data_IF_122026611094
#
_entry.id   IF_122026611094
#
_cell.length_a   1.000
_cell.length_b   1.000
_cell.length_c   1.000
_cell.angle_alpha   90.00
_cell.angle_beta   90.00
_cell.angle_gamma   90.00
#
_symmetry.space_group_name_H-M   'P 1'
#
loop_
_entity.id
_entity.type
_entity.pdbx_description
1 polymer ?
#
# COMPACT_ATOMS: atom_id res chain seq x y z
N UNK A 1 51.11 18.56 67.80
CA UNK A 1 50.68 19.62 67.64
C UNK A 1 48.99 19.68 66.63
N UNK A 2 47.91 19.92 67.11
CA UNK A 2 46.60 19.88 66.39
C UNK A 2 46.56 19.46 64.91
N UNK A 3 44.93 18.89 65.18
CA UNK A 3 43.93 19.47 65.32
C UNK A 3 42.88 18.72 64.96
N UNK A 4 41.97 18.16 65.62
CA UNK A 4 40.35 19.08 65.20
C UNK A 4 39.48 17.81 64.43
N UNK A 5 38.40 16.73 64.89
CA UNK A 5 36.85 16.86 63.91
C UNK A 5 36.95 16.73 62.83
N UNK A 6 36.04 15.48 62.29
CA UNK A 6 34.29 15.15 62.99
C UNK A 6 34.23 13.57 62.74
N UNK A 7 33.08 13.64 63.17
CA UNK A 7 31.93 12.54 63.06
C UNK A 7 31.00 12.59 61.82
N UNK A 8 30.65 11.50 61.33
CA UNK A 8 29.25 11.38 60.87
C UNK A 8 28.89 11.33 58.93
N UNK A 9 29.05 10.09 58.82
CA UNK A 9 27.84 9.79 58.36
C UNK A 9 27.42 7.96 58.13
N UNK A 10 26.65 7.02 58.26
CA UNK A 10 26.23 6.00 57.78
C UNK A 10 25.45 5.85 56.80
N UNK A 11 24.72 4.94 56.07
CA UNK A 11 23.96 4.42 55.01
C UNK A 11 24.64 4.75 53.91
N UNK A 12 24.55 3.91 52.48
CA UNK A 12 23.40 3.06 52.73
C UNK A 12 24.31 1.69 51.28
N UNK A 13 23.82 0.63 51.27
CA UNK A 13 24.04 -0.06 50.30
C UNK A 13 23.34 -0.13 48.74
N UNK A 14 23.53 -0.50 48.28
CA UNK A 14 23.41 -0.57 46.83
C UNK A 14 23.87 -1.94 46.23
N UNK A 15 23.41 -3.14 46.33
CA UNK A 15 23.82 -3.95 45.33
C UNK A 15 22.53 -4.21 44.30
N UNK A 16 22.91 -3.72 43.22
CA UNK A 16 21.99 -3.53 41.78
C UNK A 16 22.58 -4.86 41.20
N UNK A 17 21.90 -6.19 41.57
CA UNK A 17 21.53 -7.20 40.40
C UNK A 17 21.10 -6.62 39.16
N UNK A 18 22.09 -6.30 38.26
CA UNK A 18 21.70 -6.32 36.55
C UNK A 18 20.82 -7.47 36.28
N UNK A 19 19.59 -8.03 36.23
CA UNK A 19 19.03 -8.85 35.56
C UNK A 19 18.06 -8.56 34.75
N UNK A 20 18.95 -8.34 33.72
CA UNK A 20 18.55 -7.71 32.61
C UNK A 20 19.01 -8.87 31.47
N UNK A 21 18.22 -9.80 30.92
CA UNK A 21 17.70 -10.19 29.54
C UNK A 21 16.19 -10.66 29.77
N UNK A 22 15.25 -9.97 29.64
CA UNK A 22 14.26 -10.35 29.15
C UNK A 22 13.91 -10.18 27.71
N UNK A 23 14.23 -11.00 26.94
CA UNK A 23 14.11 -10.97 25.45
C UNK A 23 12.67 -10.73 24.92
N UNK A 24 11.72 -9.36 24.70
CA UNK A 24 11.24 -9.09 24.23
C UNK A 24 11.06 -9.03 23.24
N UNK A 25 10.42 -9.88 22.49
CA UNK A 25 10.54 -9.62 20.38
C UNK A 25 9.68 -8.55 20.40
N UNK A 26 10.47 -7.69 20.02
CA UNK A 26 10.01 -6.32 19.87
C UNK A 26 9.52 -6.51 18.64
N UNK A 27 8.27 -6.20 18.43
CA UNK A 27 7.40 -6.09 17.20
C UNK A 27 7.69 -4.55 16.98
N UNK A 28 8.00 -4.64 15.68
CA UNK A 28 8.49 -3.26 15.40
C UNK A 28 7.02 -2.85 14.61
N UNK A 29 6.59 -1.56 15.07
CA UNK A 29 5.04 -0.84 14.77
C UNK A 29 4.27 -1.37 12.92
N UNK A 30 3.84 -1.78 12.69
CA UNK A 30 3.57 -1.77 11.39
C UNK A 30 3.39 -0.42 10.87
N UNK A 31 3.96 -0.33 9.66
CA UNK A 31 3.37 1.10 8.93
C UNK A 31 2.60 1.53 8.88
N UNK A 32 1.90 2.82 9.37
CA UNK A 32 0.50 3.28 9.23
C UNK A 32 0.50 4.65 8.32
N UNK A 33 -0.82 4.61 7.69
CA UNK A 33 -0.77 6.01 6.92
C UNK A 33 -2.24 6.17 6.70
N UNK A 34 -2.21 7.44 7.61
CA UNK A 34 -3.88 7.97 7.74
C UNK A 34 -4.98 8.72 6.81
N UNK A 35 -3.75 8.97 5.57
CA UNK A 35 -4.48 9.94 4.88
C UNK A 35 -3.91 9.20 3.25
N UNK A 36 -4.89 9.87 1.96
CA UNK A 36 -4.59 9.19 0.45
C UNK A 36 -3.32 9.56 0.10
N UNK A 37 -2.26 8.63 -0.11
CA UNK A 37 -0.91 9.09 -0.47
C UNK A 37 -0.77 8.86 -2.26
N UNK A 38 -2.24 9.12 -2.89
CA UNK A 38 -1.97 8.89 -4.24
C UNK A 38 -1.04 9.91 -4.84
N UNK A 39 -0.15 9.91 -5.67
CA UNK A 39 0.97 10.95 -6.09
C UNK A 39 -0.06 11.67 -7.73
N UNK A 40 0.51 13.14 -7.51
CA UNK A 40 -0.97 14.04 -8.56
C UNK A 40 0.15 14.06 -10.17
N UNK A 41 0.97 12.80 -9.83
CA UNK A 41 1.65 12.74 -11.07
C UNK A 41 2.25 11.49 -11.33
N UNK A 42 2.63 10.28 -12.59
CA UNK A 42 2.95 8.99 -12.16
C UNK A 42 3.80 9.24 -13.60
N UNK A 43 4.78 9.13 -13.65
CA UNK A 43 5.75 9.23 -14.65
C UNK A 43 5.35 10.06 -16.09
N UNK A 44 5.15 10.80 -15.79
CA UNK A 44 5.16 12.21 -16.94
C UNK A 44 3.40 12.46 -17.32
N UNK A 45 2.73 11.82 -16.51
CA UNK A 45 0.97 11.90 -16.66
C UNK A 45 0.39 11.84 -15.41
N UNK A 46 -0.54 13.19 -15.03
CA UNK A 46 -1.60 13.30 -14.18
C UNK A 46 -2.04 12.14 -14.18
N UNK A 47 -2.60 12.13 -12.58
CA UNK A 47 -3.05 10.64 -11.96
C UNK A 47 -4.63 11.33 -11.36
N UNK A 48 -5.71 10.61 -12.45
CA UNK A 48 -7.01 10.98 -12.29
C UNK A 48 -7.63 10.11 -11.03
N UNK A 49 -7.94 10.46 -9.83
CA UNK A 49 -8.57 9.90 -8.83
C UNK A 49 -9.94 9.03 -9.09
N UNK A 50 -10.20 7.69 -8.81
CA UNK A 50 -11.69 7.49 -8.83
C UNK A 50 -12.17 7.27 -7.54
N UNK A 51 -13.11 8.30 -7.13
CA UNK A 51 -13.78 8.29 -5.85
C UNK A 51 -14.13 7.56 -5.21
N UNK A 52 -14.27 6.06 -5.79
CA UNK A 52 -14.49 5.53 -5.00
C UNK A 52 -13.32 4.35 -4.34
N UNK A 53 -13.41 4.28 -2.67
CA UNK A 53 -12.61 3.96 -2.08
C UNK A 53 -12.74 2.49 -1.58
N UNK A 54 -11.98 2.16 -1.96
CA UNK A 54 -11.88 0.37 -1.34
C UNK A 54 -11.37 -0.11 0.01
N UNK A 55 -12.26 -0.83 0.83
CA UNK A 55 -12.15 -1.30 2.08
C UNK A 55 -11.97 -2.59 2.12
N UNK A 56 -10.24 -2.99 3.11
CA UNK A 56 -9.69 -4.21 2.90
C UNK A 56 -9.74 -4.31 4.59
N UNK A 57 -10.07 -5.69 5.03
CA UNK A 57 -9.65 -6.03 6.51
C UNK A 57 -8.32 -6.30 6.50
N UNK A 58 -7.23 -7.15 5.35
CA UNK A 58 -6.07 -7.48 5.05
C UNK A 58 -5.09 -6.74 4.50
N UNK A 59 -3.86 -6.51 4.77
CA UNK A 59 -2.86 -6.15 3.72
C UNK A 59 -2.23 -7.21 2.86
N UNK A 60 -3.04 -8.49 2.59
CA UNK A 60 -2.96 -9.89 1.96
C UNK A 60 -4.23 -9.85 1.07
N UNK A 61 -4.11 -9.22 -0.31
CA UNK A 61 -5.28 -8.99 -0.93
C UNK A 61 -5.03 -9.60 -1.94
N UNK A 62 -5.99 -10.16 -3.20
CA UNK A 62 -5.59 -10.11 -4.41
C UNK A 62 -6.00 -9.57 -5.10
N UNK A 63 -5.50 -9.25 -6.52
CA UNK A 63 -5.55 -7.97 -7.51
C UNK A 63 -6.43 -8.63 -8.70
N UNK A 64 -7.36 -9.09 -9.14
CA UNK A 64 -7.72 -9.43 -10.56
C UNK A 64 -7.89 -8.04 -11.74
N UNK A 65 -7.56 -8.06 -12.72
CA UNK A 65 -7.51 -7.11 -14.30
C UNK A 65 -8.19 -7.51 -14.82
N UNK A 66 -9.39 -6.51 -15.22
CA UNK A 66 -9.95 -7.67 -16.93
C UNK A 66 -10.57 -6.48 -17.79
N UNK A 67 -10.68 -6.83 -19.12
CA UNK A 67 -11.18 -5.83 -19.63
C UNK A 67 -12.25 -4.96 -19.55
N UNK A 68 -13.03 -4.19 -19.08
CA UNK A 68 -14.53 -3.67 -19.10
C UNK A 68 -14.84 -2.72 -20.38
N UNK A 69 -13.94 -2.67 -21.50
CA UNK A 69 -14.96 -2.45 -22.47
C UNK A 69 -15.94 -2.38 -23.04
N UNK A 70 -16.65 -1.93 -23.88
CA UNK A 70 -17.39 -2.76 -24.93
C UNK A 70 -17.29 -4.17 -25.69
N UNK A 71 -15.94 -3.64 -26.12
CA UNK A 71 -15.00 -5.05 -27.10
C UNK A 71 -13.49 -5.01 -26.18
N UNK A 72 -13.05 -6.43 -26.77
CA UNK A 72 -11.78 -6.91 -26.30
C UNK A 72 -10.76 -6.01 -27.47
N UNK A 73 -9.91 -5.16 -27.55
CA UNK A 73 -9.28 -4.32 -28.25
C UNK A 73 -8.27 -3.86 -28.22
N UNK A 74 -7.49 -4.29 -27.04
CA UNK A 74 -5.84 -4.79 -27.25
C UNK A 74 -5.65 -3.68 -26.33
N UNK A 75 -5.91 -3.35 -25.76
CA UNK A 75 -5.69 -2.46 -24.14
C UNK A 75 -4.51 -3.20 -23.44
N UNK A 76 -3.35 -2.37 -23.30
CA UNK A 76 -2.05 -3.18 -22.81
C UNK A 76 -1.50 -2.34 -21.31
N UNK A 77 -1.60 -2.47 -20.55
CA UNK A 77 -1.65 -2.07 -18.93
C UNK A 77 -0.63 -2.47 -18.10
N UNK A 78 -0.27 -1.65 -17.44
CA UNK A 78 0.65 -2.04 -16.15
C UNK A 78 0.00 -1.63 -14.61
N UNK A 79 -0.22 -2.29 -13.83
CA UNK A 79 -0.62 -2.16 -12.55
C UNK A 79 -0.04 -1.84 -11.61
N UNK A 80 0.02 -0.94 -10.72
CA UNK A 80 1.05 -0.14 -9.62
C UNK A 80 0.50 -0.14 -8.49
N UNK A 81 0.81 -0.73 -7.29
CA UNK A 81 0.54 -0.76 -5.63
C UNK A 81 1.24 0.25 -5.05
N UNK A 82 1.13 1.48 -4.53
CA UNK A 82 2.21 2.21 -3.85
C UNK A 82 3.00 2.57 -4.60
N UNK A 83 2.78 2.66 -5.65
CA UNK A 83 4.42 2.90 -6.78
C UNK A 83 5.48 1.42 -7.33
N UNK A 84 4.42 0.23 -6.57
CA UNK A 84 5.39 -0.90 -7.07
C UNK A 84 4.53 -1.02 -7.91
N UNK A 85 5.26 -2.16 -9.31
CA UNK A 85 4.80 -2.37 -10.56
C UNK A 85 4.69 -4.11 -10.11
N UNK A 86 3.22 -4.45 -9.83
CA UNK A 86 2.41 -5.84 -9.52
C UNK A 86 2.05 -6.51 -10.72
N UNK A 87 1.55 -5.95 -11.80
CA UNK A 87 1.32 -6.59 -13.32
C UNK A 87 2.11 -5.90 -14.18
N UNK A 88 3.14 -6.33 -15.18
CA UNK A 88 3.71 -5.42 -16.17
C UNK A 88 2.99 -6.06 -17.31
N UNK A 89 3.22 -4.64 -18.41
CA UNK A 89 2.48 -4.79 -19.97
C UNK A 89 1.45 -5.80 -20.20
N UNK A 90 0.35 -6.21 -19.06
CA UNK A 90 -0.51 -6.95 -19.51
C UNK A 90 -1.13 -6.31 -20.63
N UNK A 91 -1.82 -7.63 -21.62
CA UNK A 91 -3.01 -7.35 -22.44
C UNK A 91 -4.64 -7.38 -22.05
N UNK A 92 -5.22 -6.66 -22.02
CA UNK A 92 -6.52 -6.81 -21.18
C UNK A 92 -7.15 -7.71 -22.18
N UNK A 93 -8.09 -8.48 -21.73
CA UNK A 93 -8.82 -9.64 -21.65
C UNK A 93 -10.63 -9.90 -21.26
N UNK A 94 -11.37 -10.44 -21.84
CA UNK A 94 -12.27 -10.85 -20.31
C UNK A 94 -12.31 -11.91 -19.72
N UNK A 95 -10.99 -12.72 -19.73
CA UNK A 95 -10.42 -13.09 -18.54
C UNK A 95 -9.73 -12.52 -17.29
N UNK A 96 -9.88 -12.79 -16.57
CA UNK A 96 -9.23 -11.82 -15.27
C UNK A 96 -8.09 -12.65 -15.73
N UNK A 97 -7.04 -11.63 -15.08
CA UNK A 97 -5.50 -11.84 -14.67
C UNK A 97 -5.28 -11.28 -13.12
N UNK A 98 -5.12 -12.15 -12.56
CA UNK A 98 -5.13 -12.07 -10.69
C UNK A 98 -3.39 -12.21 -10.01
N UNK A 99 -3.33 -11.39 -9.46
CA UNK A 99 -1.88 -11.46 -8.79
C UNK A 99 -2.10 -10.50 -7.11
N UNK A 100 -1.14 -12.01 -6.55
CA UNK A 100 -1.36 -11.51 -4.96
C UNK A 100 -0.44 -10.21 -4.57
N UNK A 101 -0.81 -9.38 -3.67
CA UNK A 101 -0.30 -8.15 -3.41
C UNK A 101 -0.47 -8.28 -1.39
N UNK A 102 0.71 -7.82 -1.15
CA UNK A 102 0.67 -7.13 0.53
C UNK A 102 1.09 -5.83 0.14
N UNK A 103 0.01 -5.02 0.83
CA UNK A 103 -0.10 -3.62 1.01
C UNK A 103 0.75 -2.98 1.94
N UNK A 104 1.36 -2.38 2.07
CA UNK A 104 2.50 -1.58 2.48
C UNK A 104 1.79 -1.43 3.95
N UNK A 105 0.94 -0.38 4.01
CA UNK A 105 0.39 0.19 4.95
C UNK A 105 -1.14 -0.04 5.87
N UNK A 106 -0.76 0.24 7.14
CA UNK A 106 -2.50 -0.20 7.63
C UNK A 106 -2.77 1.25 7.19
N UNK A 107 -4.64 1.29 7.02
CA UNK A 107 -4.75 3.02 6.54
C UNK A 107 -4.51 2.83 4.87
N UNK A 108 -4.13 3.94 4.95
CA UNK A 108 -4.38 4.17 3.36
C UNK A 108 -3.42 3.66 2.37
N UNK A 109 -3.50 2.79 1.31
CA UNK A 109 -2.97 2.44 0.25
C UNK A 109 -3.34 3.13 -1.18
N UNK A 110 -2.85 2.45 -1.90
CA UNK A 110 -3.25 3.17 -3.31
C UNK A 110 -3.11 2.06 -4.68
N UNK A 111 -4.19 1.73 -5.87
CA UNK A 111 -3.89 0.94 -6.71
C UNK A 111 -3.57 1.97 -7.64
N UNK A 112 -2.69 2.15 -8.82
CA UNK A 112 -2.97 3.10 -10.00
C UNK A 112 -2.90 2.16 -11.24
N UNK A 113 -3.37 2.85 -12.10
CA UNK A 113 -3.34 2.00 -13.80
C UNK A 113 -2.51 3.03 -14.80
N UNK A 114 -1.55 2.73 -15.35
CA UNK A 114 -0.88 3.15 -15.83
C UNK A 114 -1.26 2.36 -17.73
N UNK A 115 -1.39 3.33 -18.60
CA UNK A 115 -1.98 2.73 -20.24
C UNK A 115 -0.37 2.75 -21.10
N UNK A 116 0.26 1.39 -21.25
CA UNK A 116 0.69 1.65 -22.81
C UNK A 116 0.42 1.92 -23.93
N UNK A 117 -1.23 1.67 -24.43
CA UNK A 117 -1.70 1.96 -25.16
C UNK A 117 -2.82 2.49 -24.97
N UNK A 118 -3.83 3.05 -25.63
CA UNK A 118 -5.28 3.03 -25.52
C UNK A 118 -6.48 2.25 -26.68
N UNK A 119 -6.15 0.74 -26.46
CA UNK A 119 -6.13 -0.54 -27.39
C UNK A 119 -6.43 0.50 -28.97
N UNK A 120 -7.68 0.48 -29.75
CA UNK A 120 -8.60 1.01 -30.81
C UNK A 120 -9.22 1.81 -30.72
N UNK A 121 -9.84 2.17 -29.47
CA UNK A 121 -10.47 3.25 -28.69
C UNK A 121 -10.47 3.36 -27.72
N UNK A 122 -10.14 4.66 -27.77
CA UNK A 122 -9.63 5.62 -26.25
C UNK A 122 -10.93 5.44 -25.24
N UNK A 123 -10.82 5.34 -23.96
CA UNK A 123 -9.33 5.49 -22.87
C UNK A 123 -8.97 3.84 -22.83
N UNK A 124 -8.21 3.47 -22.93
CA UNK A 124 -7.71 2.11 -21.96
C UNK A 124 -8.58 1.69 -21.05
N UNK A 125 -9.24 0.96 -20.79
CA UNK A 125 -10.59 0.69 -19.60
C UNK A 125 -10.25 -0.76 -18.87
N UNK A 126 -9.84 -0.97 -17.72
CA UNK A 126 -9.51 -1.92 -16.57
C UNK A 126 -10.14 -1.58 -15.97
N UNK A 127 -11.27 -2.91 -15.55
CA UNK A 127 -11.31 -3.24 -14.35
C UNK A 127 -10.72 -4.07 -12.98
N UNK A 128 -10.63 -3.07 -12.04
CA UNK A 128 -9.67 -4.11 -10.90
C UNK A 128 -10.85 -4.64 -10.01
N UNK A 129 -10.80 -5.65 -10.12
CA UNK A 129 -11.24 -6.47 -8.67
C UNK A 129 -10.15 -6.50 -7.63
N UNK A 130 -10.55 -6.28 -6.11
CA UNK A 130 -9.46 -6.54 -4.66
C UNK A 130 -10.21 -7.23 -4.19
N UNK A 131 -9.61 -8.47 -3.49
CA UNK A 131 -10.05 -9.63 -2.74
C UNK A 131 -9.34 -9.67 -1.40
N UNK A 132 -10.51 -9.55 -0.46
CA UNK A 132 -9.31 -10.06 1.06
C UNK A 132 -10.47 -10.77 1.51
N UNK A 133 -10.27 -11.47 2.81
CA UNK A 133 -11.46 -12.00 3.82
C UNK A 133 -12.33 -11.26 3.80
N UNK A 134 -12.64 -10.16 4.03
CA UNK A 134 -14.24 -9.31 3.77
C UNK A 134 -15.00 -9.42 2.42
N UNK A 135 -14.35 -10.17 1.41
CA UNK A 135 -15.16 -10.04 0.01
C UNK A 135 -14.63 -9.37 -1.48
N UNK A 136 -15.38 -9.25 -2.09
CA UNK A 136 -14.81 -8.58 -3.31
C UNK A 136 -15.52 -7.55 -3.92
N UNK A 137 -14.36 -6.52 -3.86
CA UNK A 137 -14.65 -4.79 -4.37
C UNK A 137 -13.50 -4.59 -5.70
N UNK A 138 -14.94 -4.12 -6.98
CA UNK A 138 -14.38 -3.52 -8.14
C UNK A 138 -14.68 -2.21 -7.90
N UNK A 139 -13.24 -1.55 -8.41
CA UNK A 139 -13.35 -0.55 -8.98
C UNK A 139 -13.11 -0.32 -10.93
N UNK A 140 -13.53 0.77 -11.77
CA UNK A 140 -13.12 0.93 -12.89
C UNK A 140 -11.98 2.01 -12.64
N UNK A 141 -10.80 1.38 -13.86
CA UNK A 141 -10.14 2.61 -13.83
C UNK A 141 -9.42 3.11 -15.35
N UNK A 142 -10.03 4.34 -15.98
CA UNK A 142 -9.54 4.70 -16.98
C UNK A 142 -8.79 5.48 -17.46
N UNK A 143 -7.34 4.67 -18.41
CA UNK A 143 -6.16 6.01 -18.46
C UNK A 143 -5.83 6.16 -20.17
N UNK A 144 -5.37 7.31 -20.25
CA UNK A 144 -4.88 7.48 -21.45
C UNK A 144 -2.91 7.33 -21.52
N UNK A 145 -2.34 7.94 -23.06
CA UNK A 145 -1.41 8.00 -22.90
C UNK A 145 -1.12 9.26 -22.30
N UNK A 146 -2.18 10.36 -21.68
CA UNK A 146 -2.02 11.12 -21.09
C UNK A 146 -2.39 11.22 -19.87
N UNK A 147 -3.13 10.99 -19.15
CA UNK A 147 -2.99 10.83 -17.90
C UNK A 147 -3.28 9.40 -17.52
N UNK A 148 -3.46 9.19 -15.94
CA UNK A 148 -3.28 7.63 -15.19
C UNK A 148 -4.67 7.80 -14.19
N UNK A 149 -5.08 6.76 -14.17
CA UNK A 149 -6.16 6.70 -12.87
C UNK A 149 -5.76 5.58 -11.69
N UNK A 150 -6.06 6.17 -10.90
CA UNK A 150 -5.71 5.69 -9.36
C UNK A 150 -7.07 5.16 -8.42
N UNK A 151 -7.24 4.55 -7.72
CA UNK A 151 -7.77 4.33 -6.32
C UNK A 151 -7.56 4.09 -5.13
N UNK A 152 -7.39 4.59 -4.29
CA UNK A 152 -7.93 4.11 -2.47
C UNK A 152 -8.07 2.79 -2.54
N UNK A 153 -7.19 2.23 -1.23
CA UNK A 153 -7.27 0.71 -0.80
C UNK A 153 -6.93 1.52 0.66
N UNK A 154 -8.40 1.42 1.68
CA UNK A 154 -7.91 1.26 2.74
C UNK A 154 -7.87 -0.02 3.38
N UNK A 155 -6.74 0.07 4.36
CA UNK A 155 -7.09 -1.11 5.51
C UNK A 155 -7.10 -0.73 6.54
N UNK A 156 -8.80 -1.52 7.18
CA UNK A 156 -9.55 -0.96 8.10
C UNK A 156 -8.87 -1.94 9.62
#
# INVERSE_FOLDING_TARGET
MKTFLSLSRAALMLLLLITFVGCSKDDDPEPENEESNIPPEFRGRNVEVNPKTVYVSSKSISVSVWDNGNLVDGDIVSIYVNGERVINEHELTRTKHTVDVDLKYKGYNYILLYAHNEGTSSPNTCAVEIEDDKGKQTVVLNAKLTTNAAANVVVE
#
